data_IF_878500559517
#
_entry.id   IF_878500559517
#
_cell.length_a   1.000
_cell.length_b   1.000
_cell.length_c   1.000
_cell.angle_alpha   90.00
_cell.angle_beta   90.00
_cell.angle_gamma   90.00
#
_symmetry.space_group_name_H-M   'P 1'
#
loop_
_entity.id
_entity.type
_entity.pdbx_description
1 polymer ?
#
# COMPACT_ATOMS: atom_id res chain seq x y z
N UNK A 1 1.49 -3.22 -1.19
CA UNK A 1 -0.21 -3.28 -1.08
C UNK A 1 -0.76 -4.14 -0.27
N UNK A 2 -0.92 -5.22 -1.21
CA UNK A 2 -1.62 -6.11 -0.75
C UNK A 2 -1.27 -7.25 0.42
N UNK A 3 -0.13 -7.48 1.02
CA UNK A 3 0.31 -7.61 2.18
C UNK A 3 -0.31 -6.99 3.66
N UNK A 4 -0.20 -5.79 3.33
CA UNK A 4 -0.41 -4.59 4.18
C UNK A 4 -1.83 -4.87 4.54
N UNK A 5 -2.77 -4.50 3.73
CA UNK A 5 -4.23 -4.85 3.69
C UNK A 5 -4.37 -6.17 4.15
N UNK A 6 -3.70 -7.67 4.11
CA UNK A 6 -3.80 -8.46 4.81
C UNK A 6 -3.45 -8.49 6.06
N UNK A 7 -2.30 -7.52 6.30
CA UNK A 7 -2.13 -7.28 7.83
C UNK A 7 -3.22 -6.58 8.56
N UNK A 8 -3.66 -5.67 7.99
CA UNK A 8 -5.00 -4.55 8.75
C UNK A 8 -6.10 -5.50 8.82
N UNK A 9 -6.13 -6.74 8.05
CA UNK A 9 -7.49 -7.09 8.06
C UNK A 9 -7.18 -8.81 9.18
N UNK A 10 -6.15 -9.04 9.26
CA UNK A 10 -5.86 -10.00 11.05
C UNK A 10 -5.64 -8.94 11.79
N UNK A 11 -4.93 -7.62 11.96
CA UNK A 11 -5.17 -6.73 13.30
C UNK A 11 -5.92 -6.49 13.92
N UNK A 12 -7.33 -5.95 12.57
CA UNK A 12 -8.79 -5.94 13.07
C UNK A 12 -9.39 -7.34 13.39
N UNK A 13 -9.00 -8.34 12.83
CA UNK A 13 -9.99 -9.53 13.51
C UNK A 13 -9.23 -9.63 14.93
N UNK A 14 -7.98 -9.31 15.53
CA UNK A 14 -7.50 -9.63 16.49
C UNK A 14 -8.43 -8.47 17.45
N UNK A 15 -8.52 -7.82 17.11
CA UNK A 15 -9.27 -6.46 18.04
C UNK A 15 -10.70 -6.84 17.58
N UNK A 16 -11.44 -7.92 17.69
CA UNK A 16 -12.19 -8.15 17.21
C UNK A 16 -13.62 -7.37 16.22
N UNK A 17 -12.87 -6.51 15.83
CA UNK A 17 -14.15 -6.01 14.44
C UNK A 17 -14.23 -6.77 13.60
N UNK A 18 -15.73 -6.73 13.13
CA UNK A 18 -16.47 -7.30 11.84
C UNK A 18 -15.61 -6.76 10.56
N UNK A 19 -15.26 -7.12 9.57
CA UNK A 19 -14.82 -7.18 8.77
C UNK A 19 -16.17 -6.61 7.73
N UNK A 20 -16.81 -7.51 7.71
CA UNK A 20 -18.38 -7.15 6.71
C UNK A 20 -18.69 -5.80 6.64
N UNK A 21 -18.60 -5.36 7.67
CA UNK A 21 -19.11 -3.98 7.76
C UNK A 21 -18.27 -3.26 6.73
N UNK A 22 -17.27 -3.13 6.06
CA UNK A 22 -16.55 -2.33 4.71
C UNK A 22 -16.85 -2.68 3.58
N UNK A 23 -17.83 -3.96 3.24
CA UNK A 23 -18.73 -3.98 1.88
C UNK A 23 -19.77 -3.19 2.37
N UNK A 24 -20.19 -2.23 3.29
CA UNK A 24 -21.65 -1.77 3.45
C UNK A 24 -21.36 -0.62 3.05
N UNK A 25 -19.88 0.22 2.97
CA UNK A 25 -19.64 1.69 2.55
C UNK A 25 -19.26 1.93 0.83
N UNK A 26 -19.58 2.98 0.06
CA UNK A 26 -19.58 2.75 -1.01
C UNK A 26 -17.76 3.25 -1.28
N UNK A 27 -17.41 4.18 -0.29
CA UNK A 27 -15.93 4.25 -0.22
C UNK A 27 -15.16 3.12 -0.58
N UNK A 28 -15.09 2.60 0.35
CA UNK A 28 -14.63 1.10 0.40
C UNK A 28 -14.22 0.65 -1.24
N UNK A 29 -15.23 0.55 -1.85
CA UNK A 29 -15.28 0.12 -2.98
C UNK A 29 -14.56 1.34 -4.33
N UNK A 30 -14.23 2.60 -3.91
CA UNK A 30 -12.86 3.59 -4.65
C UNK A 30 -11.73 2.57 -4.73
N UNK A 31 -11.48 2.43 -3.05
CA UNK A 31 -10.10 1.76 -2.38
C UNK A 31 -10.04 0.40 -3.02
N UNK A 32 -11.07 -0.54 -3.27
CA UNK A 32 -11.32 -1.98 -4.02
C UNK A 32 -10.57 -1.89 -5.13
N UNK A 33 -11.38 -0.79 -5.91
CA UNK A 33 -11.00 -0.60 -7.61
C UNK A 33 -9.49 -0.47 -7.93
N UNK A 34 -9.16 0.50 -7.06
CA UNK A 34 -7.49 0.74 -7.48
C UNK A 34 -7.17 -0.29 -7.11
N UNK A 35 -7.44 -1.30 -5.98
CA UNK A 35 -6.48 -2.37 -5.81
C UNK A 35 -6.81 -3.55 -7.04
N UNK A 36 -8.10 -3.76 -6.61
CA UNK A 36 -7.88 -4.66 -8.31
C UNK A 36 -7.01 -4.04 -9.98
N UNK A 37 -6.68 -2.95 -9.64
CA UNK A 37 -6.00 -2.05 -10.80
C UNK A 37 -4.57 -2.80 -10.87
N UNK A 38 -4.06 -2.60 -10.05
CA UNK A 38 -2.81 -2.99 -8.87
C UNK A 38 -2.74 -4.44 -9.33
N UNK A 39 -3.59 -5.07 -8.96
CA UNK A 39 -3.32 -6.37 -9.03
C UNK A 39 -3.63 -7.08 -10.42
N UNK A 40 -4.36 -6.62 -11.63
CA UNK A 40 -4.07 -6.76 -12.73
C UNK A 40 -2.86 -6.12 -13.38
N UNK A 41 -2.16 -5.32 -13.00
CA UNK A 41 -0.52 -4.92 -13.43
C UNK A 41 0.16 -5.55 -12.79
N UNK A 42 0.33 -6.34 -11.52
CA UNK A 42 1.02 -7.02 -11.29
C UNK A 42 0.91 -8.61 -12.14
N UNK A 43 -0.11 -8.87 -12.22
CA UNK A 43 -0.73 -10.00 -12.43
C UNK A 43 -0.43 -10.36 -14.37
N UNK A 44 0.30 -9.26 -14.76
CA UNK A 44 0.50 -8.81 -16.21
C UNK A 44 1.87 -9.15 -16.56
N UNK A 45 2.33 -8.62 -15.58
CA UNK A 45 3.72 -8.63 -15.08
C UNK A 45 4.27 -10.24 -15.62
N UNK A 46 3.66 -11.11 -14.89
CA UNK A 46 3.77 -12.60 -14.85
C UNK A 46 3.46 -13.60 -16.31
N UNK A 47 2.45 -12.87 -17.28
CA UNK A 47 2.12 -13.39 -18.28
C UNK A 47 3.74 -12.66 -19.69
N UNK A 48 4.28 -11.97 -18.83
CA UNK A 48 5.62 -11.11 -19.39
C UNK A 48 4.92 -9.67 -20.54
N UNK A 49 3.67 -9.26 -20.18
CA UNK A 49 3.33 -8.17 -20.95
C UNK A 49 3.45 -7.04 -19.76
N UNK A 50 4.64 -6.64 -20.21
CA UNK A 50 5.22 -5.42 -19.70
C UNK A 50 4.79 -3.80 -20.26
N UNK A 51 3.58 -3.96 -21.02
CA UNK A 51 2.59 -2.67 -21.42
C UNK A 51 2.32 -1.85 -20.50
N UNK A 52 1.36 -1.88 -19.10
CA UNK A 52 1.19 -1.42 -18.48
C UNK A 52 2.52 -0.92 -16.83
N UNK A 53 3.50 -1.47 -17.10
CA UNK A 53 4.53 -1.05 -16.27
C UNK A 53 4.53 0.68 -16.27
N UNK A 54 4.84 0.74 -16.87
CA UNK A 54 4.92 2.48 -17.26
C UNK A 54 4.13 3.28 -16.32
N UNK A 55 3.06 2.76 -16.46
CA UNK A 55 1.73 3.39 -15.54
C UNK A 55 2.28 3.09 -13.59
N UNK A 56 2.91 2.46 -13.59
CA UNK A 56 2.70 1.61 -12.36
C UNK A 56 3.47 2.95 -11.03
N UNK A 57 3.98 4.00 -11.25
CA UNK A 57 4.47 4.93 -10.74
C UNK A 57 2.72 6.16 -10.71
N UNK A 58 1.98 5.96 -10.93
CA UNK A 58 0.65 6.72 -10.75
C UNK A 58 -0.38 5.81 -9.55
N UNK A 59 0.13 4.27 -9.47
CA UNK A 59 -0.66 3.80 -8.84
C UNK A 59 -0.44 3.93 -7.34
N UNK A 60 0.45 3.83 -6.57
CA UNK A 60 0.60 4.03 -5.33
C UNK A 60 -0.05 5.66 -5.16
N UNK A 61 -0.10 6.73 -5.51
CA UNK A 61 -0.45 7.70 -5.46
C UNK A 61 -2.24 8.07 -5.50
N UNK A 62 -2.63 6.99 -6.63
CA UNK A 62 -4.19 6.91 -6.71
C UNK A 62 -4.77 6.36 -5.47
N UNK A 63 -3.84 5.19 -5.07
CA UNK A 63 -4.34 4.64 -3.65
C UNK A 63 -4.45 5.50 -3.00
N UNK A 64 -3.36 6.43 -2.33
CA UNK A 64 -3.25 6.72 -1.09
C UNK A 64 -4.09 8.13 -1.95
N UNK A 65 -4.64 8.29 -2.72
CA UNK A 65 -5.76 9.19 -2.71
C UNK A 65 -7.54 9.02 -2.58
N UNK A 66 -7.91 7.49 -2.93
CA UNK A 66 -8.87 7.22 -2.87
C UNK A 66 -9.22 7.07 -1.66
N UNK A 67 -8.34 7.24 -0.37
CA UNK A 67 -8.73 6.72 1.09
C UNK A 67 -9.32 8.24 0.99
N UNK A 68 -9.21 9.72 0.49
CA UNK A 68 -9.74 10.55 0.71
C UNK A 68 -11.20 10.78 0.58
N UNK A 69 -12.34 10.19 -0.05
CA UNK A 69 -13.49 9.92 0.32
C UNK A 69 -13.98 9.23 1.46
N UNK A 70 -12.92 8.30 2.31
CA UNK A 70 -13.47 7.26 3.75
C UNK A 70 -13.14 8.54 4.78
N UNK A 71 -11.80 9.48 4.36
CA UNK A 71 -11.51 10.63 5.31
C UNK A 71 -12.62 11.46 5.79
N UNK A 72 -13.31 12.01 4.60
CA UNK A 72 -14.06 13.07 4.57
C UNK A 72 -15.18 12.32 4.95
N UNK A 73 -15.84 11.23 4.69
CA UNK A 73 -17.34 10.77 4.79
C UNK A 73 -17.15 10.06 6.33
N UNK A 74 -16.33 9.49 7.13
CA UNK A 74 -15.86 9.09 8.38
C UNK A 74 -15.13 9.69 9.05
N UNK A 75 -14.75 11.43 8.95
CA UNK A 75 -13.75 12.75 9.57
C UNK A 75 -12.26 11.48 9.97
N UNK A 76 -12.33 11.35 9.04
CA UNK A 76 -11.02 10.14 9.70
C UNK A 76 -9.64 11.22 9.87
N UNK A 77 -9.63 12.44 10.41
CA UNK A 77 -8.95 13.33 9.89
C UNK A 77 -7.57 13.36 10.94
N UNK A 78 -7.88 12.69 11.59
CA UNK A 78 -6.55 12.74 13.21
C UNK A 78 -5.43 11.20 12.24
N UNK A 79 -6.59 10.48 12.04
CA UNK A 79 -5.44 8.89 11.10
C UNK A 79 -4.89 9.38 9.83
N UNK A 80 -5.26 10.23 8.93
CA UNK A 80 -4.93 10.92 7.86
C UNK A 80 -3.93 11.71 8.57
N UNK A 81 -3.70 12.91 8.82
CA UNK A 81 -2.30 13.60 9.44
C UNK A 81 -1.63 12.88 10.00
N UNK A 82 -1.65 11.98 10.68
CA UNK A 82 -0.58 10.32 11.28
C UNK A 82 -0.12 9.82 9.94
N UNK A 83 -1.06 9.53 8.98
CA UNK A 83 -0.43 8.82 7.78
C UNK A 83 0.28 9.41 6.92
N UNK A 84 0.16 10.65 7.17
CA UNK A 84 0.39 11.84 5.88
C UNK A 84 1.66 12.21 6.13
N UNK A 85 2.24 12.57 7.88
CA UNK A 85 3.46 12.47 8.32
C UNK A 85 4.35 11.30 8.09
N UNK A 86 3.85 10.07 8.11
CA UNK A 86 4.99 8.87 7.20
C UNK A 86 5.10 8.79 5.91
N UNK A 87 3.81 9.21 5.15
CA UNK A 87 4.30 9.80 3.69
C UNK A 87 5.38 10.61 3.42
N UNK A 88 5.39 11.52 3.86
CA UNK A 88 6.41 12.67 4.00
C UNK A 88 8.11 12.33 4.46
N UNK A 89 8.21 11.12 5.34
CA UNK A 89 9.24 10.59 5.94
C UNK A 89 9.79 9.94 4.92
N UNK A 90 8.75 8.99 4.31
CA UNK A 90 9.05 7.89 3.34
C UNK A 90 9.47 8.71 2.18
N UNK A 91 9.22 9.39 1.41
CA UNK A 91 8.89 10.16 0.15
C UNK A 91 10.72 10.51 0.45
N UNK A 92 10.69 11.19 1.47
CA UNK A 92 12.69 11.62 2.03
C UNK A 92 13.54 11.11 2.25
N UNK A 93 13.23 9.85 3.01
CA UNK A 93 14.35 8.41 2.69
C UNK A 93 14.67 8.14 1.58
N UNK A 94 13.68 7.56 0.44
CA UNK A 94 13.66 7.48 -0.93
C UNK A 94 14.34 8.36 -1.98
N UNK A 95 13.65 9.52 -1.99
CA UNK A 95 14.67 10.80 -2.17
C UNK A 95 16.56 10.97 -1.76
N UNK A 96 16.12 11.07 -0.23
CA UNK A 96 17.53 11.00 -0.10
C UNK A 96 18.77 9.25 -0.61
N UNK A 97 17.71 8.53 -0.54
CA UNK A 97 18.77 7.80 -1.38
C UNK A 97 19.40 7.47 -2.83
N UNK A 98 18.13 8.22 -3.45
CA UNK A 98 17.91 8.12 -5.01
C UNK A 98 19.07 9.49 -5.15
N UNK A 99 19.21 10.40 -4.64
CA UNK A 99 20.27 11.56 -4.64
C UNK A 99 21.78 11.07 -4.30
N UNK A 100 21.86 10.19 -3.52
CA UNK A 100 23.31 9.80 -2.69
C UNK A 100 23.92 8.73 -3.83
N UNK A 101 22.74 8.05 -4.48
CA UNK A 101 23.67 6.92 -5.63
C UNK A 101 23.14 7.69 -7.16
N UNK A 102 23.35 8.92 -7.65
CA UNK A 102 23.59 9.12 -8.90
C UNK A 102 22.40 9.78 -9.56
N UNK A 103 20.87 9.88 -9.29
CA UNK A 103 19.77 9.86 -8.77
C UNK A 103 18.57 8.49 -9.77
N UNK A 104 19.24 7.36 -9.34
CA UNK A 104 19.11 6.12 -9.20
C UNK A 104 18.69 5.62 -7.82
N UNK A 105 17.74 4.49 -7.57
CA UNK A 105 17.13 3.47 -6.56
C UNK A 105 17.69 2.47 -7.01
N UNK A 106 18.68 1.96 -5.83
CA UNK A 106 19.32 0.51 -6.30
C UNK A 106 18.65 -0.29 -5.69
N UNK A 107 18.41 -1.66 -6.42
CA UNK A 107 17.63 -2.53 -5.81
C UNK A 107 18.19 -3.73 -5.97
N UNK A 108 17.91 -4.51 -5.03
CA UNK A 108 18.56 -5.88 -4.45
C UNK A 108 17.53 -7.19 -4.47
N UNK A 109 17.33 -8.00 -5.62
CA UNK A 109 16.27 -8.63 -5.74
C UNK A 109 16.94 -9.95 -5.11
N UNK A 110 15.55 -10.88 -4.22
CA UNK A 110 15.77 -12.37 -4.05
C UNK A 110 14.83 -13.15 -4.16
N UNK A 111 13.64 -12.72 -3.77
CA UNK A 111 12.38 -13.71 -4.04
C UNK A 111 11.84 -13.56 -5.48
N UNK A 112 12.00 -12.29 -5.89
CA UNK A 112 11.24 -12.03 -7.49
C UNK A 112 12.89 -12.66 -8.54
N UNK A 113 13.16 -12.97 -7.80
CA UNK A 113 13.77 -13.71 -8.94
C UNK A 113 13.34 -14.93 -9.43
N UNK A 114 13.56 -15.92 -7.94
CA UNK A 114 12.88 -17.23 -8.05
C UNK A 114 11.40 -16.96 -8.36
N UNK A 115 10.72 -16.23 -8.41
CA UNK A 115 9.07 -16.22 -9.29
C UNK A 115 9.45 -15.72 -10.66
N UNK A 116 10.60 -15.30 -11.06
CA UNK A 116 10.47 -14.77 -12.44
C UNK A 116 9.86 -13.65 -12.90
N UNK A 117 8.95 -12.60 -11.89
CA UNK A 117 8.62 -11.80 -11.67
C UNK A 117 10.13 -10.28 -11.82
N UNK A 118 11.30 -10.75 -11.78
CA UNK A 118 12.23 -9.65 -12.31
C UNK A 118 13.20 -10.40 -13.15
N UNK A 119 13.28 -9.86 -14.04
CA UNK A 119 15.38 -11.00 -14.65
C UNK A 119 16.02 -9.40 -14.83
N UNK A 120 17.37 -10.06 -14.54
CA UNK A 120 17.95 -8.48 -14.66
C UNK A 120 18.51 -7.89 -15.85
N UNK A 121 18.03 -8.29 -17.17
CA UNK A 121 17.59 -7.90 -18.15
C UNK A 121 16.46 -6.22 -18.07
N UNK A 122 15.39 -6.95 -17.11
CA UNK A 122 14.57 -6.08 -17.16
C UNK A 122 14.62 -4.83 -16.25
N UNK A 123 15.74 -5.13 -15.27
CA UNK A 123 16.28 -4.00 -14.32
C UNK A 123 17.13 -2.91 -15.34
N UNK A 124 16.76 -1.88 -15.31
CA UNK A 124 16.94 -0.59 -16.04
C UNK A 124 16.80 -0.27 -17.26
N UNK A 125 15.73 -1.36 -17.59
CA UNK A 125 14.95 -1.24 -19.19
C UNK A 125 13.58 -0.15 -19.20
N UNK A 126 13.33 -0.91 -18.07
CA UNK A 126 11.87 -0.71 -18.11
C UNK A 126 10.97 0.98 -17.31
N UNK A 127 11.71 1.30 -16.10
CA UNK A 127 11.19 2.67 -15.28
C UNK A 127 12.73 3.81 -15.56
N UNK A 128 13.89 3.29 -15.63
CA UNK A 128 15.08 4.08 -15.87
C UNK A 128 15.52 4.65 -14.29
N UNK A 129 14.23 4.24 -13.25
CA UNK A 129 14.72 4.82 -12.01
C UNK A 129 15.44 3.54 -11.26
N UNK A 130 15.30 2.53 -11.51
CA UNK A 130 15.73 1.54 -10.59
C UNK A 130 16.83 0.58 -11.42
N UNK A 131 18.10 0.42 -10.33
CA UNK A 131 19.40 -0.02 -10.74
C UNK A 131 19.54 -1.30 -10.51
N UNK A 132 20.50 -1.92 -10.54
CA UNK A 132 21.18 -3.39 -9.88
C UNK A 132 21.94 -3.03 -8.85
N UNK A 133 21.36 -3.44 -7.80
CA UNK A 133 22.39 -3.46 -6.46
C UNK A 133 23.93 -3.97 -6.31
N UNK A 134 25.14 -3.07 -6.58
CA UNK A 134 26.72 -3.54 -5.99
C UNK A 134 27.19 -3.01 -4.77
N UNK A 135 28.38 -2.91 -4.91
CA UNK A 135 29.47 -2.77 -3.74
C UNK A 135 29.35 -1.39 -3.57
N UNK A 136 29.11 -0.72 -4.30
CA UNK A 136 29.61 0.77 -4.72
C UNK A 136 28.41 1.47 -3.83
N UNK A 137 27.20 0.67 -3.32
CA UNK A 137 26.16 1.97 -3.35
C UNK A 137 26.05 2.40 -1.88
N UNK A 138 25.82 3.95 -1.63
CA UNK A 138 25.66 4.58 -0.15
C UNK A 138 24.10 4.00 -0.06
N UNK A 139 24.07 3.94 1.77
CA UNK A 139 23.19 3.91 2.23
C UNK A 139 22.15 2.49 2.08
N UNK A 140 22.92 1.50 1.59
CA UNK A 140 22.21 0.44 1.54
C UNK A 140 21.00 -0.22 2.32
N UNK A 141 20.88 0.08 3.38
CA UNK A 141 20.09 -0.30 4.38
C UNK A 141 18.45 0.08 4.34
N UNK A 142 18.77 1.69 3.63
CA UNK A 142 17.34 2.40 2.91
C UNK A 142 16.86 2.09 1.09
N UNK A 143 17.92 1.33 0.71
CA UNK A 143 17.39 0.52 -0.59
C UNK A 143 16.56 -0.32 -0.64
N UNK A 144 16.04 -0.88 -2.19
CA UNK A 144 14.88 -1.89 -2.22
C UNK A 144 15.40 -2.61 -2.07
N UNK A 145 15.00 -3.63 -0.92
CA UNK A 145 15.65 -4.92 -0.56
C UNK A 145 14.62 -5.84 -0.08
N UNK A 146 13.31 -5.65 0.27
CA UNK A 146 12.20 -5.92 0.99
C UNK A 146 11.84 -6.69 -0.16
N UNK A 147 11.94 -7.90 -0.24
CA UNK A 147 10.83 -8.46 -1.65
C UNK A 147 10.02 -9.63 -1.11
N UNK A 148 8.95 -9.13 -1.79
CA UNK A 148 7.99 -10.62 -1.67
C UNK A 148 7.40 -11.49 -2.63
N UNK A 149 8.68 -11.42 -3.51
CA UNK A 149 8.38 -12.22 -4.76
C UNK A 149 7.32 -11.60 -6.01
N UNK A 150 7.11 -10.42 -5.63
CA UNK A 150 6.36 -9.54 -7.25
C UNK A 150 6.31 -8.33 -6.50
N UNK A 151 6.95 -7.70 -5.52
CA UNK A 151 7.05 -6.42 -5.28
C UNK A 151 8.56 -6.07 -4.57
N UNK A 152 9.46 -5.28 -5.00
CA UNK A 152 10.60 -5.01 -3.57
C UNK A 152 10.49 -3.43 -3.08
N UNK A 153 10.83 -3.82 -2.08
CA UNK A 153 10.31 -2.57 -1.40
C UNK A 153 11.78 -2.16 -0.66
N UNK A 154 11.74 -0.12 -0.58
CA UNK A 154 12.46 0.27 0.83
C UNK A 154 11.60 0.53 2.15
N UNK A 155 12.89 0.80 2.92
CA UNK A 155 11.90 0.85 4.49
C UNK A 155 11.10 2.52 3.90
N UNK A 156 11.70 3.51 3.05
CA UNK A 156 10.83 4.43 2.99
C UNK A 156 9.05 4.15 1.89
N UNK A 157 9.39 3.17 1.26
CA UNK A 157 8.04 2.56 0.74
C UNK A 157 7.17 1.85 1.96
N UNK A 158 7.66 1.09 3.03
CA UNK A 158 7.11 0.68 4.12
C UNK A 158 6.36 1.89 4.79
N UNK A 159 7.04 3.26 4.83
CA UNK A 159 6.69 4.33 5.62
C UNK A 159 5.46 4.71 5.22
N UNK A 160 5.41 4.85 3.60
CA UNK A 160 4.85 5.23 2.67
C UNK A 160 3.36 4.11 2.86
N UNK A 161 3.82 3.24 3.17
CA UNK A 161 2.39 2.02 3.04
C UNK A 161 1.55 1.93 4.41
N UNK A 162 2.39 2.45 5.54
CA UNK A 162 1.69 2.67 6.94
C UNK A 162 0.77 3.55 6.56
N UNK A 163 0.71 4.71 5.75
CA UNK A 163 -0.75 5.16 5.89
C UNK A 163 -1.74 4.71 5.11
N UNK A 164 -1.47 3.94 4.29
CA UNK A 164 -2.94 2.47 3.92
C UNK A 164 -2.95 1.99 4.75
N UNK A 165 -2.39 1.15 5.48
CA UNK A 165 -2.36 0.79 6.92
C UNK A 165 -3.21 1.57 8.19
N UNK A 166 -2.85 2.49 8.54
CA UNK A 166 -3.87 3.58 9.64
C UNK A 166 -5.46 3.63 8.73
N UNK A 167 -5.54 4.35 7.63
CA UNK A 167 -6.51 4.55 6.74
C UNK A 167 -7.27 3.70 7.19
N UNK A 168 -6.83 2.10 6.80
CA UNK A 168 -7.41 1.23 6.70
C UNK A 168 -8.55 0.65 7.42
N UNK A 169 -7.52 0.48 8.86
CA UNK A 169 -7.56 0.37 10.26
C UNK A 169 -8.46 1.27 10.95
N UNK A 170 -8.83 2.45 10.39
CA UNK A 170 -9.40 3.29 11.37
C UNK A 170 -10.80 3.34 10.24
N UNK A 171 -10.97 3.10 9.23
CA UNK A 171 -11.82 3.18 8.34
C UNK A 171 -12.62 1.99 9.01
N UNK A 172 -11.98 1.12 9.42
CA UNK A 172 -12.50 -0.10 9.75
C UNK A 172 -13.53 -0.44 11.15
N UNK A 173 -12.23 0.71 11.97
CA UNK A 173 -13.30 0.74 13.45
C UNK A 173 -14.11 1.56 13.18
N UNK A 174 -14.26 2.54 12.26
CA UNK A 174 -15.02 4.21 12.49
C UNK A 174 -16.58 2.92 11.78
N UNK A 175 -16.52 1.64 11.01
CA UNK A 175 -17.50 1.33 10.11
C UNK A 175 -18.12 0.40 11.74
N UNK A 176 -17.25 -0.02 12.39
CA UNK A 176 -17.74 -1.09 13.22
C UNK A 176 -18.73 -0.44 14.51
N UNK A 177 -17.92 1.09 14.63
CA UNK A 177 -18.64 1.56 15.79
C UNK A 177 -20.29 2.37 15.41
N UNK A 178 -20.20 2.37 14.31
CA UNK A 178 -21.80 3.27 13.27
C UNK A 178 -22.31 2.02 13.31
N UNK A 179 -21.94 0.56 12.55
CA UNK A 179 -23.02 -0.47 12.77
C UNK A 179 -23.29 -1.37 13.74
N UNK A 180 -21.95 -1.68 15.14
CA UNK A 180 -22.73 -2.16 16.25
C UNK A 180 -23.73 -1.21 17.15
N UNK A 181 -23.55 -0.26 17.06
CA UNK A 181 -24.51 1.04 18.03
C UNK A 181 -25.90 0.70 17.39
N UNK A 182 -26.00 1.30 15.66
CA UNK A 182 -27.33 1.10 15.29
C UNK A 182 -27.64 -0.54 15.05
N UNK A 183 -27.24 -1.84 15.26
CA UNK A 183 -27.90 -2.77 15.76
C UNK A 183 -28.25 -2.94 17.44
N UNK A 184 -27.66 -2.56 18.00
CA UNK A 184 -28.09 -2.02 19.60
C UNK A 184 -29.50 -1.67 19.82
N UNK A 185 -29.42 -0.26 18.68
CA UNK A 185 -30.82 0.70 18.94
C UNK A 185 -32.14 0.19 18.04
N UNK A 186 -31.90 -1.28 17.15
CA UNK A 186 -33.13 -1.71 16.40
C UNK A 186 -33.46 -2.92 17.33
N UNK A 187 -32.36 -3.69 18.34
CA UNK A 187 -32.48 -4.62 19.19
C UNK A 187 -33.48 -3.82 20.15
N UNK A 188 -33.25 -3.07 20.61
CA UNK A 188 -34.01 -2.23 21.68
C UNK A 188 -35.64 -2.33 20.94
N UNK A 189 -35.32 -1.35 20.08
CA UNK A 189 -37.19 -1.24 18.81
C UNK A 189 -38.35 -1.90 19.06
N UNK A 190 -37.70 -3.70 19.06
CA UNK A 190 -38.29 -4.93 19.34
C UNK A 190 -38.92 -5.37 19.86
N UNK A 191 -38.58 -4.74 21.38
CA UNK A 191 -38.28 -5.16 22.79
C UNK A 191 -40.11 -4.09 23.58
N UNK A 192 -40.19 -3.73 22.77
CA UNK A 192 -41.68 -2.66 23.44
C UNK A 192 -42.59 -2.40 22.37
#
# INVERSE_FOLDING_TARGET
MIVEIFLVCLLAKVNHYKLKYLFYTWTFYIVLLIQCVLVYIEFSVFFNDYYFIQHVYLIEPAIILSFMFSMFVYKLYKPAITGSFFIVIGTLLNKFVISQNGGKMPVFPSFSYITGYVSPELLGSVDGLHVLGGSNIKFKILTDYIDYGYSILSPGDVFIHLFVCIMLYYLIRALNEKYSNSNDISGFRRKI
#
